data_IF_532776013415
#
_entry.id   IF_532776013415
#
_cell.length_a   1.000
_cell.length_b   1.000
_cell.length_c   1.000
_cell.angle_alpha   90.00
_cell.angle_beta   90.00
_cell.angle_gamma   90.00
#
_symmetry.space_group_name_H-M   'P 1'
#
loop_
_entity.id
_entity.type
_entity.pdbx_description
1 polymer ?
#
# COMPACT_ATOMS: atom_id res chain seq x y z
N UNK A 1 -1.37 0.51 -10.74
CA UNK A 1 -1.29 0.83 -9.00
C UNK A 1 -0.49 0.61 -8.42
N UNK A 2 0.47 1.00 -7.93
CA UNK A 2 1.90 1.41 -6.94
C UNK A 2 1.45 0.46 -5.42
N UNK A 3 0.14 0.85 -5.01
CA UNK A 3 0.11 0.06 -3.86
C UNK A 3 -0.18 -1.41 -3.94
N UNK A 4 -0.82 -2.00 -5.21
CA UNK A 4 -1.60 -3.61 -5.17
C UNK A 4 -0.06 -4.39 -5.38
N UNK A 5 1.47 -3.71 -6.46
CA UNK A 5 2.46 -4.48 -6.68
C UNK A 5 3.25 -4.33 -5.34
N UNK A 6 3.25 -2.90 -4.20
CA UNK A 6 4.25 -3.54 -3.36
C UNK A 6 3.32 -4.37 -2.29
N UNK A 7 1.92 -4.54 -2.01
CA UNK A 7 1.02 -5.62 -1.22
C UNK A 7 1.74 -7.16 -1.37
N UNK A 8 1.50 -7.39 -2.92
CA UNK A 8 1.73 -8.59 -3.60
C UNK A 8 3.26 -8.85 -2.85
N UNK A 9 4.28 -7.82 -3.39
CA UNK A 9 6.09 -8.41 -2.86
C UNK A 9 5.97 -8.59 -2.09
N UNK A 10 4.94 -8.13 -0.61
CA UNK A 10 4.99 -8.00 0.90
C UNK A 10 4.92 -9.54 1.44
N UNK A 11 3.57 -10.01 0.11
CA UNK A 11 2.96 -11.13 0.98
C UNK A 11 3.87 -12.55 0.58
N UNK A 12 4.67 -12.52 -1.01
CA UNK A 12 5.94 -13.15 -1.08
C UNK A 12 6.82 -13.29 -0.20
N UNK A 13 7.36 -11.89 0.26
CA UNK A 13 8.36 -11.98 1.10
C UNK A 13 8.10 -12.59 2.29
N UNK A 14 6.95 -12.29 3.00
CA UNK A 14 6.32 -13.14 4.63
C UNK A 14 6.37 -14.45 4.53
N UNK A 15 6.26 -15.38 3.53
CA UNK A 15 6.40 -16.54 3.52
C UNK A 15 7.73 -17.09 4.17
N UNK A 16 9.50 -16.32 4.20
CA UNK A 16 10.69 -16.46 4.08
C UNK A 16 11.01 -16.13 5.42
N UNK A 17 9.63 -14.85 6.28
CA UNK A 17 10.71 -14.29 7.39
C UNK A 17 9.58 -14.38 8.23
N UNK A 18 10.24 -14.74 9.56
CA UNK A 18 9.31 -14.42 10.52
C UNK A 18 8.14 -13.09 11.05
N UNK A 19 7.07 -13.53 11.68
CA UNK A 19 6.48 -12.62 11.55
C UNK A 19 6.35 -11.47 12.11
N UNK A 20 7.27 -10.92 13.26
CA UNK A 20 7.78 -10.20 13.86
C UNK A 20 8.87 -9.00 12.61
N UNK A 21 9.67 -9.39 11.93
CA UNK A 21 10.48 -9.04 11.20
C UNK A 21 9.66 -8.31 9.80
N UNK A 22 8.27 -9.66 9.72
CA UNK A 22 7.76 -9.15 8.57
C UNK A 22 6.82 -7.62 9.04
N UNK A 23 6.21 -7.47 10.56
CA UNK A 23 5.41 -6.52 10.49
C UNK A 23 6.03 -5.52 10.13
N UNK A 24 7.88 -5.41 10.80
CA UNK A 24 8.29 -3.73 10.82
C UNK A 24 8.79 -3.26 9.81
N UNK A 25 8.90 -4.49 8.36
CA UNK A 25 8.99 -4.08 7.16
C UNK A 25 7.82 -3.30 6.34
N UNK A 26 6.59 -4.36 6.50
CA UNK A 26 5.29 -3.63 6.30
C UNK A 26 5.45 -2.24 6.80
N UNK A 27 5.84 -1.84 8.32
CA UNK A 27 5.42 -0.50 8.52
C UNK A 27 6.27 0.72 8.02
N UNK A 28 7.64 0.35 7.88
CA UNK A 28 8.58 0.96 6.74
C UNK A 28 8.05 1.16 5.41
N UNK A 29 7.47 0.33 4.57
CA UNK A 29 6.56 0.12 3.55
C UNK A 29 5.37 1.13 3.59
N UNK A 30 4.40 0.81 4.50
CA UNK A 30 3.64 1.83 4.58
C UNK A 30 3.86 3.02 4.59
N UNK A 31 4.78 3.68 5.20
CA UNK A 31 4.86 5.24 5.05
C UNK A 31 5.19 5.76 3.51
N UNK A 32 6.06 5.08 2.81
CA UNK A 32 5.97 5.79 1.34
C UNK A 32 4.57 5.21 0.85
N UNK A 33 4.12 4.02 0.99
CA UNK A 33 2.46 3.70 -0.08
C UNK A 33 1.58 4.97 0.43
N UNK A 34 1.79 5.36 1.80
CA UNK A 34 0.69 6.52 2.36
C UNK A 34 1.33 7.91 1.38
N UNK A 35 2.24 8.59 0.95
CA UNK A 35 3.00 9.44 0.56
C UNK A 35 2.33 9.36 -0.97
N UNK A 36 2.22 8.42 -1.56
CA UNK A 36 1.72 8.04 -2.92
C UNK A 36 -0.03 8.85 -2.86
N UNK A 37 -0.01 9.60 -4.58
CA UNK A 37 -0.94 10.36 -4.76
C UNK A 37 -2.09 9.20 -5.29
N UNK A 38 -1.93 7.77 -5.39
CA UNK A 38 -2.77 7.06 -5.72
C UNK A 38 -3.59 6.60 -4.07
N UNK A 39 -2.70 6.95 -3.00
CA UNK A 39 -3.51 6.56 -1.52
C UNK A 39 -4.41 8.02 -1.27
N UNK A 40 -4.36 9.00 -1.33
CA UNK A 40 -4.57 10.19 -1.34
C UNK A 40 -5.83 10.12 -1.61
N UNK A 41 -5.92 9.89 -3.66
CA UNK A 41 -7.08 9.90 -4.27
C UNK A 41 -7.64 8.53 -3.61
N UNK A 42 -7.20 7.17 -3.42
CA UNK A 42 -8.07 6.66 -2.41
C UNK A 42 -8.57 6.53 -1.21
N UNK A 43 -8.16 7.91 -0.41
CA UNK A 43 -8.79 7.98 0.51
C UNK A 43 -9.86 8.80 0.45
N UNK A 44 -9.83 10.06 -0.34
CA UNK A 44 -10.47 11.17 -0.75
C UNK A 44 -11.54 10.42 -1.55
N UNK A 45 -11.61 9.69 -2.31
CA UNK A 45 -12.87 8.82 -3.54
C UNK A 45 -13.70 8.41 -2.49
N UNK A 46 -13.05 7.69 -1.46
CA UNK A 46 -13.72 6.47 -0.42
C UNK A 46 -14.80 7.40 -0.06
N UNK A 47 -14.34 8.27 1.14
CA UNK A 47 -14.82 9.71 2.05
C UNK A 47 -15.88 10.25 1.18
N UNK A 48 -16.12 10.46 -0.20
CA UNK A 48 -16.48 11.45 -1.21
C UNK A 48 -17.52 10.46 -1.56
N UNK A 49 -17.28 9.29 -1.07
CA UNK A 49 -18.29 8.19 -2.15
C UNK A 49 -18.32 8.24 -3.78
N UNK A 50 -17.10 8.66 -4.35
CA UNK A 50 -17.05 8.67 -5.89
C UNK A 50 -16.29 7.52 -6.49
N UNK A 51 -16.39 7.06 -7.32
CA UNK A 51 -15.14 6.18 -8.14
C UNK A 51 -13.71 7.18 -8.17
N UNK A 52 -12.72 6.43 -7.44
CA UNK A 52 -11.39 6.81 -7.70
C UNK A 52 -10.39 6.81 -8.88
N UNK A 53 -9.78 7.96 -9.15
CA UNK A 53 -8.88 8.09 -10.07
C UNK A 53 -7.63 7.26 -10.13
N UNK A 54 -7.37 6.71 -10.01
CA UNK A 54 -5.78 5.86 -9.70
C UNK A 54 -4.81 6.42 -11.22
N UNK A 55 -4.15 7.20 -10.64
CA UNK A 55 -2.78 7.48 -11.70
C UNK A 55 -1.70 6.63 -12.31
N UNK A 56 -1.39 5.80 -11.04
CA UNK A 56 -0.67 4.42 -11.49
C UNK A 56 1.04 5.22 -10.58
N UNK A 57 1.05 6.73 -10.22
CA UNK A 57 2.18 7.22 -9.58
C UNK A 57 1.87 7.12 -8.20
#
# INVERSE_FOLDING_TARGET
>A
QIPIRMIKRLVYQSLRLDLRTHLDLVSSHMAVVRETADHAEGVAAFKEKRPPTFRGR
#
